data_IF_682347255574
#
_entry.id   IF_682347255574
#
_cell.length_a   1.000
_cell.length_b   1.000
_cell.length_c   1.000
_cell.angle_alpha   90.00
_cell.angle_beta   90.00
_cell.angle_gamma   90.00
#
_symmetry.space_group_name_H-M   'P 1'
#
loop_
_entity.id
_entity.type
_entity.pdbx_description
1 polymer ?
#
# COMPACT_ATOMS: atom_id res chain seq x y z
N UNK A 1 -12.47 -5.13 23.33
CA UNK A 1 -11.78 -4.45 22.05
C UNK A 1 -12.81 -3.60 21.85
N UNK A 2 -12.08 -2.41 21.23
CA UNK A 2 -12.79 -1.13 20.39
C UNK A 2 -12.79 -1.48 19.15
N UNK A 3 -13.54 -1.21 18.18
CA UNK A 3 -13.29 -0.85 16.65
C UNK A 3 -13.43 0.80 16.41
N UNK A 4 -12.00 1.41 15.65
CA UNK A 4 -11.42 2.14 14.79
C UNK A 4 -12.40 2.07 13.44
N UNK A 5 -13.02 3.09 12.81
CA UNK A 5 -13.63 2.78 11.61
C UNK A 5 -12.56 4.46 10.97
N UNK A 6 -11.55 3.99 9.88
CA UNK A 6 -11.34 4.52 8.83
C UNK A 6 -12.35 4.85 7.29
N UNK A 7 -12.03 6.05 7.27
CA UNK A 7 -13.34 6.23 5.78
C UNK A 7 -11.98 6.91 5.00
N UNK A 8 -13.26 6.21 3.62
CA UNK A 8 -11.82 7.25 2.42
C UNK A 8 -11.90 8.33 2.74
N UNK A 9 -12.25 8.98 2.83
CA UNK A 9 -12.35 10.63 3.04
C UNK A 9 -11.33 11.24 3.70
N UNK A 10 -10.94 10.20 4.99
CA UNK A 10 -10.03 10.66 5.96
C UNK A 10 -8.81 11.08 5.49
N UNK A 11 -8.20 9.69 4.70
CA UNK A 11 -7.29 9.54 3.67
C UNK A 11 -7.29 9.99 2.56
N UNK A 12 -8.12 9.84 2.16
CA UNK A 12 -8.19 10.85 0.59
C UNK A 12 -7.95 12.71 0.90
N UNK A 13 -8.77 13.30 1.75
CA UNK A 13 -8.77 14.61 2.06
C UNK A 13 -7.61 15.02 3.58
N UNK A 14 -8.23 14.47 4.17
CA UNK A 14 -7.71 14.84 5.89
C UNK A 14 -6.40 14.93 6.01
N UNK A 15 -6.01 13.77 5.90
CA UNK A 15 -4.50 13.06 6.07
C UNK A 15 -3.77 12.87 4.62
N UNK A 16 -4.13 13.67 3.57
CA UNK A 16 -3.49 13.26 2.32
C UNK A 16 -2.03 13.92 2.03
N UNK A 17 -1.98 15.24 2.72
CA UNK A 17 -0.96 15.66 2.74
C UNK A 17 0.02 15.14 3.40
N UNK A 18 -0.17 14.43 4.68
CA UNK A 18 0.51 13.84 5.68
C UNK A 18 1.08 13.17 4.62
N UNK A 19 0.06 11.93 4.11
CA UNK A 19 0.70 10.97 4.00
C UNK A 19 1.47 10.77 2.38
N UNK A 20 1.24 12.00 1.17
CA UNK A 20 2.50 12.92 0.83
C UNK A 20 3.59 12.95 1.19
N UNK A 21 3.40 13.74 2.23
CA UNK A 21 4.68 13.90 2.84
C UNK A 21 6.12 12.63 3.41
N UNK A 22 5.30 11.59 3.53
CA UNK A 22 6.38 10.66 4.14
C UNK A 22 5.92 9.63 2.49
N UNK A 23 5.08 9.98 1.65
CA UNK A 23 5.82 9.09 0.42
C UNK A 23 6.81 9.72 -1.09
N UNK A 24 7.16 11.30 -0.61
CA UNK A 24 7.73 11.79 -1.82
C UNK A 24 9.28 11.25 -1.27
N UNK A 25 10.15 11.47 -2.33
CA UNK A 25 9.75 11.67 -3.83
C UNK A 25 9.28 10.65 -5.21
N UNK A 26 8.63 9.90 -4.69
CA UNK A 26 7.77 8.63 -5.39
C UNK A 26 6.96 8.69 -6.07
N UNK A 27 5.91 9.39 -5.18
CA UNK A 27 4.29 9.39 -5.53
C UNK A 27 3.93 10.81 -5.91
N UNK A 28 3.67 11.66 -6.44
CA UNK A 28 2.90 13.36 -6.56
C UNK A 28 1.78 12.88 -6.16
N UNK A 29 0.83 11.89 -6.19
CA UNK A 29 -0.65 12.07 -5.46
C UNK A 29 -1.34 10.44 -5.46
N UNK A 30 -2.45 10.51 -4.83
CA UNK A 30 -3.18 9.28 -4.53
C UNK A 30 -4.47 9.14 -4.34
N UNK A 31 -4.85 8.33 -4.68
CA UNK A 31 -6.59 8.12 -4.06
C UNK A 31 -6.58 6.42 -3.47
N UNK A 32 -6.99 6.42 -2.36
CA UNK A 32 -7.68 5.02 -1.80
C UNK A 32 -8.89 4.80 -1.63
N UNK A 33 -9.83 3.84 -1.89
CA UNK A 33 -11.15 3.47 -1.82
C UNK A 33 -11.40 1.64 -1.25
N UNK A 34 -12.08 2.02 -0.22
CA UNK A 34 -12.49 0.45 0.72
C UNK A 34 -13.57 0.18 0.17
N UNK A 35 -13.62 -1.08 -0.96
CA UNK A 35 -15.04 -1.73 -1.41
C UNK A 35 -14.88 -2.83 -1.49
N UNK A 36 -15.46 -3.64 -1.28
CA UNK A 36 -16.50 -5.42 -1.28
C UNK A 36 -15.12 -6.27 -1.10
N UNK A 37 -14.30 -5.56 0.68
CA UNK A 37 -13.56 -6.04 1.28
C UNK A 37 -12.24 -6.03 0.68
N UNK A 38 -11.98 -5.30 -0.11
CA UNK A 38 -10.71 -5.27 -1.31
C UNK A 38 -10.17 -3.30 -0.60
N UNK A 39 -9.22 -2.48 -1.08
CA UNK A 39 -8.29 -1.63 -0.62
C UNK A 39 -7.93 -1.35 -2.34
N UNK A 40 -8.48 -0.51 -3.12
CA UNK A 40 -7.77 0.21 -4.41
C UNK A 40 -7.04 1.38 -3.81
N UNK A 41 -6.26 1.13 -4.95
CA UNK A 41 -4.82 2.11 -4.26
C UNK A 41 -4.50 2.89 -5.68
N UNK A 42 -5.03 3.62 -6.23
CA UNK A 42 -4.48 4.48 -7.40
C UNK A 42 -3.27 5.38 -7.17
N UNK A 43 -1.93 5.11 -7.61
CA UNK A 43 -0.55 5.64 -7.66
C UNK A 43 -0.57 6.44 -8.63
N UNK A 44 -0.46 7.97 -8.49
CA UNK A 44 0.12 8.89 -9.08
C UNK A 44 1.95 9.12 -9.18
N UNK A 45 2.13 8.45 -10.34
CA UNK A 45 3.84 8.21 -9.89
C UNK A 45 4.97 8.66 -11.10
N UNK A 46 5.46 9.46 -10.52
CA UNK A 46 7.27 10.46 -11.59
C UNK A 46 7.99 9.41 -11.40
N UNK A 47 8.64 8.95 -12.89
CA UNK A 47 9.64 7.84 -12.82
C UNK A 47 10.63 8.44 -13.74
N UNK A 48 11.00 8.80 -13.70
CA UNK A 48 12.39 9.79 -14.32
C UNK A 48 12.42 9.49 -16.06
N UNK A 49 12.83 7.70 -15.74
CA UNK A 49 13.10 7.73 -17.59
C UNK A 49 11.40 6.80 -18.01
N UNK A 50 10.44 7.57 -17.45
CA UNK A 50 9.08 6.11 -17.86
C UNK A 50 8.20 7.57 -18.13
N UNK A 51 8.23 8.53 -17.54
CA UNK A 51 7.85 10.00 -17.57
C UNK A 51 6.12 9.68 -16.02
N UNK A 52 5.01 10.13 -16.51
CA UNK A 52 4.08 9.97 -15.46
C UNK A 52 3.30 8.67 -15.61
N UNK A 53 3.53 8.15 -14.31
CA UNK A 53 2.83 6.70 -14.53
C UNK A 53 1.08 6.79 -13.89
N UNK A 54 0.16 6.17 -13.88
CA UNK A 54 -0.83 5.14 -13.38
C UNK A 54 -1.00 3.79 -12.97
N UNK A 55 -0.27 3.66 -11.93
CA UNK A 55 -0.36 2.49 -11.24
C UNK A 55 -1.68 1.45 -10.10
N UNK A 56 -2.93 1.40 -10.93
CA UNK A 56 -3.57 0.89 -9.81
C UNK A 56 -3.62 -0.32 -9.43
N UNK A 57 -3.76 -0.70 -8.34
CA UNK A 57 -3.72 -1.62 -7.31
C UNK A 57 -5.70 -2.34 -6.81
N UNK A 58 -5.57 -3.50 -6.86
CA UNK A 58 -6.30 -4.13 -5.79
C UNK A 58 -5.98 -5.01 -4.74
N UNK A 59 -5.49 -4.47 -3.79
CA UNK A 59 -5.48 -5.26 -2.50
C UNK A 59 -5.94 -6.03 -1.98
N UNK A 60 -6.36 -7.12 -1.28
CA UNK A 60 -6.89 -7.73 -0.28
C UNK A 60 -5.92 -8.25 1.19
N UNK A 61 -6.42 -7.62 2.32
CA UNK A 61 -5.64 -7.74 3.65
C UNK A 61 -5.75 -9.63 3.72
N UNK A 62 -4.96 -10.68 3.50
CA UNK A 62 -4.36 -11.76 3.97
C UNK A 62 -4.13 -12.32 5.51
N UNK A 63 -3.35 -11.34 6.02
CA UNK A 63 -3.01 -11.37 7.23
C UNK A 63 -2.58 -10.04 7.31
N UNK A 64 -2.97 -9.51 8.89
CA UNK A 64 -2.81 -8.52 9.45
C UNK A 64 -1.95 -8.93 11.04
N UNK A 65 -0.77 -8.88 11.34
CA UNK A 65 -0.74 -9.09 12.64
C UNK A 65 -0.09 -7.83 13.30
N UNK A 66 -0.30 -7.21 14.37
CA UNK A 66 0.12 -5.98 14.97
C UNK A 66 -0.18 -6.07 16.50
N UNK A 67 0.52 -6.80 17.23
CA UNK A 67 0.43 -7.34 18.56
C UNK A 67 2.06 -7.22 19.53
N UNK A 68 2.02 -7.68 20.43
CA UNK A 68 3.47 -7.43 21.17
C UNK A 68 4.29 -8.30 20.51
N UNK A 69 4.48 -9.34 19.77
CA UNK A 69 5.16 -10.46 19.24
C UNK A 69 5.61 -10.26 17.67
N UNK A 70 4.78 -9.09 17.26
CA UNK A 70 4.88 -8.84 15.27
C UNK A 70 4.13 -7.85 15.20
N UNK A 71 4.69 -7.10 13.91
CA UNK A 71 4.17 -6.03 13.44
C UNK A 71 3.80 -6.40 12.09
N UNK A 72 3.11 -7.24 11.43
CA UNK A 72 3.46 -7.60 9.82
C UNK A 72 2.19 -7.31 9.35
N UNK A 73 2.32 -6.91 7.72
CA UNK A 73 0.58 -7.00 6.82
C UNK A 73 1.52 -8.02 5.64
N UNK A 74 0.10 -8.86 5.40
CA UNK A 74 0.31 -9.17 4.08
C UNK A 74 -1.12 -8.79 3.32
N UNK A 75 -0.80 -9.08 2.38
CA UNK A 75 -1.62 -8.53 1.24
C UNK A 75 -1.62 -9.19 -0.20
N UNK A 76 -2.86 -9.82 -0.52
CA UNK A 76 -2.53 -10.10 -2.04
C UNK A 76 -3.18 -9.20 -3.01
N UNK A 77 -2.45 -9.31 -4.35
CA UNK A 77 -2.69 -7.87 -5.05
C UNK A 77 -2.91 -8.70 -6.24
N UNK A 78 -4.03 -7.58 -7.26
CA UNK A 78 -3.40 -7.71 -8.42
C UNK A 78 -3.28 -5.90 -9.06
N UNK A 79 -2.23 -5.99 -10.18
CA UNK A 79 -2.02 -4.34 -10.67
C UNK A 79 -2.60 -3.82 -11.57
N UNK A 80 -2.34 -2.85 -12.46
CA UNK A 80 -2.89 -2.26 -13.52
C UNK A 80 -1.88 -1.01 -13.96
N UNK A 81 -1.00 -0.87 -14.63
CA UNK A 81 0.08 0.13 -14.88
C UNK A 81 0.58 0.43 -16.40
N UNK A 82 -0.11 1.87 -16.23
CA UNK A 82 -0.14 2.57 -17.49
C UNK A 82 0.60 3.63 -17.48
N UNK A 83 1.51 4.20 -18.33
CA UNK A 83 1.93 5.61 -18.63
C UNK A 83 0.69 6.52 -19.01
N UNK A 84 0.49 7.43 -18.77
CA UNK A 84 -0.44 8.88 -18.81
C UNK A 84 0.57 9.69 -19.59
N UNK A 85 1.47 9.68 -20.44
CA UNK A 85 2.53 10.60 -20.74
C UNK A 85 2.75 10.01 -22.14
N UNK A 86 3.66 10.45 -22.85
CA UNK A 86 3.39 10.67 -24.44
C UNK A 86 3.90 8.92 -25.08
N UNK A 87 3.86 9.09 -25.90
CA UNK A 87 3.20 8.08 -26.81
C UNK A 87 4.19 6.77 -27.05
N UNK A 88 5.91 7.57 -26.54
CA UNK A 88 6.87 6.86 -26.55
C UNK A 88 7.36 5.71 -25.03
N UNK A 89 6.98 7.13 -23.83
CA UNK A 89 6.64 6.68 -22.61
C UNK A 89 5.48 5.49 -22.65
N UNK A 90 4.45 5.02 -23.33
CA UNK A 90 2.96 4.56 -23.31
C UNK A 90 3.78 2.86 -23.94
N UNK A 91 4.64 3.55 -24.73
CA UNK A 91 5.16 1.87 -25.40
C UNK A 91 6.31 1.29 -24.53
N UNK A 92 7.44 2.49 -23.92
CA UNK A 92 8.32 1.74 -22.98
C UNK A 92 7.85 0.64 -21.50
N UNK A 93 6.48 1.96 -20.91
CA UNK A 93 5.43 1.07 -19.59
C UNK A 93 5.23 -0.18 -20.47
N UNK A 94 4.54 -0.45 -21.61
CA UNK A 94 4.09 -1.28 -22.19
C UNK A 94 5.17 -2.75 -22.58
N UNK A 95 6.43 -2.21 -22.34
CA UNK A 95 7.50 -3.28 -22.68
C UNK A 95 7.90 -3.75 -21.28
N UNK A 96 8.03 -3.04 -20.42
CA UNK A 96 8.34 -3.43 -18.94
C UNK A 96 7.17 -4.23 -18.58
N UNK A 97 5.87 -4.42 -18.69
CA UNK A 97 4.42 -5.09 -18.43
C UNK A 97 4.88 -6.10 -19.12
N UNK A 98 5.60 -6.78 -20.41
CA UNK A 98 5.66 -8.16 -21.11
C UNK A 98 6.90 -8.54 -20.12
N UNK A 99 7.38 -8.38 -18.63
CA UNK A 99 8.61 -8.93 -18.05
C UNK A 99 7.71 -9.79 -17.07
N UNK A 100 7.67 -11.21 -16.73
CA UNK A 100 7.39 -12.08 -16.15
C UNK A 100 6.87 -11.33 -14.65
N UNK A 101 7.75 -10.22 -14.25
CA UNK A 101 7.49 -9.76 -12.90
C UNK A 101 6.78 -8.54 -13.10
N UNK A 102 5.67 -8.23 -11.85
CA UNK A 102 5.22 -7.63 -11.61
C UNK A 102 5.80 -6.32 -11.60
N UNK A 103 5.19 -4.96 -11.90
CA UNK A 103 5.87 -3.55 -11.46
C UNK A 103 5.98 -3.14 -9.95
N UNK A 104 5.23 -3.72 -9.23
CA UNK A 104 5.47 -3.97 -7.67
C UNK A 104 6.99 -4.72 -7.37
N UNK A 105 6.88 -5.68 -8.18
CA UNK A 105 7.94 -6.78 -7.79
C UNK A 105 9.28 -5.85 -8.17
N UNK A 106 9.49 -5.19 -9.25
CA UNK A 106 10.30 -4.70 -9.94
C UNK A 106 10.99 -3.42 -9.08
N UNK A 107 9.77 -2.65 -8.33
CA UNK A 107 10.08 -1.69 -7.63
C UNK A 107 10.44 -2.04 -6.50
N UNK A 108 10.12 -2.86 -6.05
CA UNK A 108 10.18 -3.47 -4.57
C UNK A 108 12.16 -3.71 -4.67
N UNK A 109 12.67 -4.65 -5.61
CA UNK A 109 14.00 -4.88 -5.82
C UNK A 109 14.82 -3.73 -6.01
N UNK A 110 14.12 -2.24 -6.83
CA UNK A 110 14.91 -1.63 -7.30
C UNK A 110 15.32 -0.58 -6.14
N UNK A 111 14.54 -0.70 -5.12
CA UNK A 111 14.35 0.23 -3.98
C UNK A 111 14.87 -0.45 -2.75
N UNK A 112 15.04 -1.93 -3.05
CA UNK A 112 16.00 -2.75 -1.98
C UNK A 112 15.69 -2.77 -0.54
N UNK A 113 14.60 -2.70 -0.06
CA UNK A 113 13.98 -2.52 1.20
C UNK A 113 13.88 -3.68 1.87
N UNK A 114 14.47 -4.22 2.57
CA UNK A 114 14.23 -5.37 3.80
C UNK A 114 12.85 -5.51 4.22
N UNK A 115 12.48 -4.71 4.68
CA UNK A 115 10.66 -4.68 4.66
C UNK A 115 9.91 -4.85 4.15
N UNK A 116 9.84 -4.57 2.86
CA UNK A 116 9.15 -5.07 1.80
C UNK A 116 9.22 -6.40 0.62
N UNK A 117 8.55 -7.11 1.18
CA UNK A 117 8.80 -8.49 -0.37
C UNK A 117 7.66 -8.62 -0.97
N UNK A 118 7.65 -8.69 -2.39
CA UNK A 118 6.72 -9.02 -3.53
C UNK A 118 7.10 -10.03 -4.08
N UNK A 119 6.18 -11.03 -4.25
CA UNK A 119 5.88 -11.88 -5.78
C UNK A 119 4.86 -11.42 -6.15
N UNK A 120 4.58 -12.64 -7.29
CA UNK A 120 3.56 -12.51 -8.52
C UNK A 120 2.48 -11.85 -8.10
N UNK A 121 1.40 -12.74 -7.30
CA UNK A 121 0.45 -12.56 -6.33
C UNK A 121 0.40 -11.52 -5.12
N UNK A 122 1.43 -11.10 -4.36
CA UNK A 122 1.06 -11.35 -2.21
C UNK A 122 2.20 -10.21 -2.61
N UNK A 123 2.24 -9.64 -1.56
CA UNK A 123 3.09 -8.29 -0.91
C UNK A 123 2.93 -8.36 0.63
N UNK A 124 4.10 -8.63 1.02
CA UNK A 124 4.45 -8.46 3.01
C UNK A 124 5.19 -7.22 3.03
N UNK A 125 4.93 -6.72 4.38
CA UNK A 125 5.25 -5.86 4.71
C UNK A 125 5.58 -5.81 6.23
N UNK A 126 6.89 -5.51 6.63
CA UNK A 126 7.71 -5.98 8.19
C UNK A 126 7.22 -4.48 8.42
N UNK A 127 6.76 -4.51 9.49
CA UNK A 127 5.89 -3.03 10.27
C UNK A 127 7.45 -2.08 10.96
N UNK A 128 7.75 -3.16 11.75
CA UNK A 128 9.20 -2.33 12.15
C UNK A 128 10.01 -2.10 11.75
N UNK A 129 10.73 -3.08 10.22
CA UNK A 129 11.71 -2.08 9.49
C UNK A 129 11.23 -0.99 9.11
N UNK A 130 10.15 -0.92 9.20
CA UNK A 130 9.79 0.68 8.18
C UNK A 130 9.39 1.76 9.30
N UNK A 131 8.79 1.49 10.16
CA UNK A 131 8.65 2.54 10.69
C UNK A 131 8.80 2.67 12.21
N UNK A 132 9.45 3.31 13.27
CA UNK A 132 9.82 3.26 14.79
C UNK A 132 8.58 3.19 15.82
N UNK A 133 7.72 2.28 15.71
CA UNK A 133 6.99 1.49 17.12
C UNK A 133 7.41 1.98 18.17
N UNK A 134 6.99 3.29 18.73
CA UNK A 134 6.93 3.33 20.10
C UNK A 134 6.53 2.11 20.70
N UNK A 135 7.45 2.02 22.47
CA UNK A 135 7.02 0.66 23.10
C UNK A 135 5.74 0.68 23.51
N UNK A 136 5.17 1.95 23.85
CA UNK A 136 3.81 1.86 24.47
C UNK A 136 2.77 1.73 23.40
N UNK A 137 2.71 1.86 21.97
CA UNK A 137 2.25 1.26 20.90
C UNK A 137 2.28 -0.13 20.29
N UNK A 138 3.46 -0.81 20.86
CA UNK A 138 3.93 -2.01 21.06
C UNK A 138 2.55 -2.86 21.74
N UNK A 139 2.39 -2.38 22.57
CA UNK A 139 1.45 -3.09 23.64
C UNK A 139 -0.08 -3.34 23.14
N UNK A 140 0.12 -3.15 21.89
CA UNK A 140 -2.00 -2.20 21.25
C UNK A 140 -1.62 -4.04 20.38
N UNK A 141 -3.18 -4.39 20.57
CA UNK A 141 -3.16 -5.59 19.57
C UNK A 141 -4.11 -5.15 18.49
N UNK A 142 -4.37 -4.84 17.19
CA UNK A 142 -4.84 -4.08 16.29
C UNK A 142 -5.07 -5.49 15.22
N UNK A 143 -6.57 -5.76 15.11
CA UNK A 143 -6.78 -6.25 13.93
C UNK A 143 -7.35 -5.92 13.06
N UNK A 144 -7.27 -6.48 11.56
CA UNK A 144 -7.92 -6.06 10.86
C UNK A 144 -9.68 -6.68 10.66
N UNK A 145 -10.49 -6.24 10.25
CA UNK A 145 -11.44 -6.51 10.66
C UNK A 145 -12.25 -6.67 8.92
N UNK A 146 -12.46 -5.49 8.51
CA UNK A 146 -13.31 -5.70 7.34
C UNK A 146 -12.64 -3.75 6.36
N UNK A 147 -12.99 -4.17 4.99
CA UNK A 147 -12.30 -3.05 3.82
C UNK A 147 -13.97 -2.76 3.08
N UNK A 148 -15.38 -2.61 3.83
CA UNK A 148 -16.15 -2.50 3.38
C UNK A 148 -17.13 -1.44 3.47
N UNK A 149 -17.89 -0.64 2.90
CA UNK A 149 -18.97 0.23 3.15
C UNK A 149 -18.04 1.07 3.27
N UNK A 150 -17.25 1.76 2.36
CA UNK A 150 -16.41 2.89 2.50
C UNK A 150 -15.35 3.23 3.52
N UNK A 151 -14.94 2.43 4.05
CA UNK A 151 -14.45 1.95 4.98
C UNK A 151 -13.49 1.11 5.31
N UNK A 152 -12.00 0.99 6.07
CA UNK A 152 -11.15 0.06 6.58
C UNK A 152 -11.40 0.25 8.21
N UNK A 153 -11.75 -1.06 8.62
CA UNK A 153 -12.25 -1.56 9.76
C UNK A 153 -11.33 -2.18 10.92
N UNK A 154 -10.97 -1.66 12.02
CA UNK A 154 -9.77 -2.04 12.62
C UNK A 154 -10.21 -2.66 13.84
N UNK A 155 -10.13 -3.56 14.59
CA UNK A 155 -10.44 -4.01 16.37
C UNK A 155 -8.96 -3.52 17.18
N UNK A 156 -9.08 -2.84 18.12
CA UNK A 156 -7.99 -2.60 18.99
C UNK A 156 -8.13 -2.70 20.27
N UNK A 157 -7.44 -3.35 21.21
CA UNK A 157 -7.54 -3.66 22.28
C UNK A 157 -5.82 -3.69 22.93
N UNK A 158 -5.67 -3.85 24.18
CA UNK A 158 -3.72 -3.66 25.07
C UNK A 158 -4.03 -5.34 25.18
N UNK A 159 -2.20 -5.94 24.93
CA UNK A 159 -2.01 -7.30 25.10
C UNK A 159 -1.90 -6.90 26.44
N UNK A 160 -2.65 -8.10 27.70
CA UNK A 160 -1.99 -7.79 29.01
C UNK A 160 -1.83 -8.96 29.37
#
# INVERSE_FOLDING_TARGET
>A
MNTITISNDLLNKELKDTILSYAKPYVEDFHIEFKEGYIFLDLYLQVKALGPILAKYRLKVLDFNFNSLEHTLKLSYSETVKSTGNVAQSMMVKLIGLRSQTFLQTAVEMLNRPAIRANDKSCSIDLEQLINIPDVLSMLNIKYIDSRDDCLQLSFGIDI
#
